data_IF_554842677727
#
_entry.id   IF_554842677727
#
_cell.length_a   1.000
_cell.length_b   1.000
_cell.length_c   1.000
_cell.angle_alpha   90.00
_cell.angle_beta   90.00
_cell.angle_gamma   90.00
#
_symmetry.space_group_name_H-M   'P 1'
#
loop_
_entity.id
_entity.type
_entity.pdbx_description
1 polymer ?
#
# COMPACT_ATOMS: atom_id res chain seq x y z
N UNK A 1 -12.57 -9.62 -6.52
CA UNK A 1 -11.86 -8.15 -6.59
C UNK A 1 -10.55 -8.15 -7.16
N UNK A 2 -9.86 -7.62 -8.03
CA UNK A 2 -8.67 -7.55 -8.35
C UNK A 2 -7.78 -6.96 -7.24
N UNK A 3 -6.74 -7.33 -6.56
CA UNK A 3 -5.64 -6.49 -5.73
C UNK A 3 -4.98 -5.79 -6.53
N UNK A 4 -5.43 -4.32 -6.44
CA UNK A 4 -4.04 -3.44 -7.27
C UNK A 4 -3.40 -3.41 -6.96
N UNK A 5 -2.63 -2.91 -5.39
CA UNK A 5 -1.54 -2.72 -4.64
C UNK A 5 -1.00 -4.08 -4.05
N UNK A 6 0.33 -4.34 -4.44
CA UNK A 6 1.01 -4.94 -4.19
C UNK A 6 2.12 -4.71 -3.45
N UNK A 7 3.30 -4.97 -2.04
CA UNK A 7 4.13 -4.89 -1.36
C UNK A 7 4.84 -6.43 -1.54
N UNK A 8 6.03 -5.91 -2.17
CA UNK A 8 7.38 -6.26 -1.85
C UNK A 8 8.39 -5.76 -0.42
N UNK A 9 8.01 -6.86 0.57
CA UNK A 9 8.65 -6.67 1.52
C UNK A 9 10.18 -7.74 1.80
N UNK A 10 10.69 -7.00 2.73
CA UNK A 10 11.90 -7.90 2.68
C UNK A 10 12.27 -7.45 4.23
N UNK A 11 13.40 -8.01 4.78
CA UNK A 11 13.17 -8.00 6.28
C UNK A 11 13.78 -5.61 6.99
N UNK A 12 14.13 -5.20 6.08
CA UNK A 12 14.42 -3.98 6.44
C UNK A 12 13.72 -2.82 5.39
N UNK A 13 13.01 -3.09 4.48
CA UNK A 13 12.27 -2.51 3.41
C UNK A 13 10.89 -3.11 3.07
N UNK A 14 10.31 -2.34 2.22
CA UNK A 14 9.26 -2.45 1.77
C UNK A 14 8.72 -1.40 0.42
N UNK A 15 8.47 -2.13 -0.61
CA UNK A 15 8.20 -1.57 -1.77
C UNK A 15 6.59 -1.92 -2.58
N UNK A 16 6.02 -0.84 -2.66
CA UNK A 16 4.84 -0.93 -2.78
C UNK A 16 4.50 -0.86 -4.42
N UNK A 17 3.75 -1.13 -5.35
CA UNK A 17 3.31 -1.09 -6.52
C UNK A 17 1.86 -1.16 -6.85
N UNK A 18 1.36 0.02 -7.77
CA UNK A 18 0.44 -0.68 -8.17
C UNK A 18 -0.11 -1.13 -9.88
N UNK A 19 -1.01 -1.94 -10.03
CA UNK A 19 -1.07 -2.74 -11.16
C UNK A 19 -1.89 -1.92 -12.06
N UNK A 20 -2.53 -0.96 -11.61
CA UNK A 20 -3.37 0.26 -12.57
C UNK A 20 -2.59 1.47 -12.86
N UNK A 21 -1.47 1.37 -12.30
CA UNK A 21 -0.54 2.95 -11.64
C UNK A 21 1.17 2.65 -12.09
N UNK A 22 1.50 1.64 -13.38
CA UNK A 22 2.77 1.17 -13.58
C UNK A 22 3.68 2.62 -13.47
N UNK A 23 3.74 3.64 -12.99
CA UNK A 23 4.39 4.38 -12.93
C UNK A 23 4.56 5.14 -11.37
N UNK A 24 3.49 4.70 -11.03
CA UNK A 24 3.53 4.92 -9.40
C UNK A 24 4.27 3.86 -8.79
N UNK A 25 5.09 4.35 -7.68
CA UNK A 25 5.54 3.26 -6.64
C UNK A 25 5.99 4.00 -5.70
N UNK A 26 6.17 3.49 -4.00
CA UNK A 26 6.65 4.29 -2.83
C UNK A 26 7.64 2.92 -2.28
N UNK A 27 8.42 3.19 -1.54
CA UNK A 27 9.29 2.96 -0.77
C UNK A 27 9.58 3.48 0.78
N UNK A 28 9.28 2.36 1.54
CA UNK A 28 8.81 2.63 3.07
C UNK A 28 9.69 1.33 3.85
N UNK A 29 9.76 1.74 5.19
CA UNK A 29 10.67 0.75 5.32
C UNK A 29 9.77 -0.41 6.86
N UNK A 30 8.21 -0.20 6.97
CA UNK A 30 7.54 -0.64 7.65
C UNK A 30 6.03 -1.25 6.78
N UNK A 31 5.45 -1.94 6.97
CA UNK A 31 4.42 -2.60 6.35
C UNK A 31 3.46 -1.58 6.27
N UNK A 32 3.20 -0.92 7.87
CA UNK A 32 2.57 0.19 8.17
C UNK A 32 2.81 1.19 7.19
N UNK A 33 3.68 1.70 7.08
CA UNK A 33 3.67 2.84 6.10
C UNK A 33 3.59 2.76 5.01
N UNK A 34 3.95 1.09 4.30
CA UNK A 34 3.79 1.06 3.09
C UNK A 34 2.47 0.89 2.94
N UNK A 35 1.24 0.48 3.85
CA UNK A 35 -0.24 0.85 3.51
C UNK A 35 -0.68 1.95 3.81
N UNK A 36 0.08 2.92 4.48
CA UNK A 36 -0.59 4.77 4.22
C UNK A 36 0.08 5.03 3.11
N UNK A 37 1.04 4.98 2.72
CA UNK A 37 1.61 5.23 1.39
C UNK A 37 0.41 4.57 0.23
N UNK A 38 0.08 3.50 0.36
CA UNK A 38 -0.40 3.12 -0.57
C UNK A 38 -2.02 3.40 -0.54
N UNK A 39 -2.84 3.68 0.91
CA UNK A 39 -4.15 4.92 1.24
C UNK A 39 -4.11 6.26 0.65
N UNK A 40 -2.78 6.44 0.60
CA UNK A 40 -2.89 7.97 -0.53
C UNK A 40 -2.92 7.58 -1.65
N UNK A 41 -2.51 7.00 -2.48
CA UNK A 41 -2.83 6.88 -3.46
C UNK A 41 -3.64 6.08 -4.30
N UNK A 42 -4.42 5.50 -3.14
CA UNK A 42 -5.56 4.79 -3.40
C UNK A 42 -6.87 5.85 -3.64
N UNK A 43 -6.42 7.03 -2.27
CA UNK A 43 -7.47 8.04 -2.19
C UNK A 43 -7.62 8.90 -3.33
N UNK A 44 -6.31 9.02 -4.07
CA UNK A 44 -6.09 10.11 -5.31
C UNK A 44 -6.66 9.05 -7.14
N UNK A 45 -5.78 8.31 -6.72
CA UNK A 45 -5.91 7.36 -8.23
C UNK A 45 -6.83 6.54 -8.62
N UNK A 46 -7.29 5.93 -7.33
CA UNK A 46 -8.56 4.93 -7.42
C UNK A 46 -9.74 4.93 -6.22
N UNK A 47 -10.42 6.20 -6.66
CA UNK A 47 -11.75 6.60 -5.44
C UNK A 47 -12.77 5.30 -5.72
N UNK A 48 -13.11 5.19 -4.06
CA UNK A 48 -13.50 4.40 -3.83
C UNK A 48 -12.91 2.79 -3.87
N UNK A 49 -11.43 2.51 -3.77
CA UNK A 49 -10.78 1.27 -3.47
C UNK A 49 -10.44 1.62 -2.35
N UNK A 50 -10.74 0.48 -1.61
CA UNK A 50 -10.59 0.11 0.05
C UNK A 50 -9.54 -1.03 0.28
N UNK A 51 -8.75 -1.19 -1.05
CA UNK A 51 -7.68 -2.13 -0.22
C UNK A 51 -6.73 -1.82 0.82
N UNK A 52 -5.94 -0.66 0.77
CA UNK A 52 -4.72 -0.35 1.42
C UNK A 52 -6.07 -0.24 2.94
N UNK A 53 -6.80 0.88 2.49
CA UNK A 53 -7.62 0.90 4.20
C UNK A 53 -7.84 -0.27 4.69
N UNK A 54 -8.57 -1.43 4.52
CA UNK A 54 -8.50 -2.40 5.06
C UNK A 54 -7.72 -3.03 5.30
N UNK A 55 -6.19 -2.70 5.14
CA UNK A 55 -5.05 -3.63 5.31
C UNK A 55 -4.66 -3.01 6.34
N UNK A 56 -4.64 -1.37 6.48
CA UNK A 56 -3.78 -0.44 7.40
C UNK A 56 -4.44 -0.75 8.42
N UNK A 57 -5.96 -1.32 8.67
CA UNK A 57 -6.51 -1.39 10.22
C UNK A 57 -6.11 -2.98 10.79
N UNK A 58 -5.70 -4.20 9.30
CA UNK A 58 -5.41 -4.77 10.85
C UNK A 58 -3.54 -5.13 10.78
N UNK A 59 -2.94 -3.79 10.56
CA UNK A 59 -1.47 -3.46 10.61
C UNK A 59 -1.49 -2.32 12.02
N UNK A 60 -2.54 -2.16 12.22
CA UNK A 60 -3.20 -0.92 13.73
C UNK A 60 -1.85 -1.39 14.85
N UNK A 61 -1.72 -2.32 15.03
CA UNK A 61 -0.99 -2.45 15.88
C UNK A 61 0.43 -3.18 15.99
N UNK A 62 1.25 -3.04 14.72
CA UNK A 62 2.20 -2.89 14.16
C UNK A 62 3.37 -2.09 14.22
N UNK A 63 4.36 -1.49 14.96
CA UNK A 63 4.85 -0.04 14.78
C UNK A 63 5.41 -0.22 13.53
#
# INVERSE_FOLDING_TARGET
MTSRIRLDATKISVVVTCTDCPHWSAFRFTKRDAWQAARAHEKRAHPGATQATSNLAKHADTP
#
